data_IF_992157819561
#
_entry.id   IF_992157819561
#
_cell.length_a   1.000
_cell.length_b   1.000
_cell.length_c   1.000
_cell.angle_alpha   90.00
_cell.angle_beta   90.00
_cell.angle_gamma   90.00
#
_symmetry.space_group_name_H-M   'P 1'
#
loop_
_entity.id
_entity.type
_entity.pdbx_description
1 polymer ?
#
# COMPACT_ATOMS: atom_id res chain seq x y z
N UNK A 1 -22.98 -16.89 16.41
CA UNK A 1 -22.27 -15.94 15.43
C UNK A 1 -22.37 -15.52 14.01
N UNK A 2 -22.51 -14.27 14.07
CA UNK A 2 -22.99 -13.44 12.53
C UNK A 2 -21.64 -13.34 11.57
N UNK A 3 -22.02 -14.54 11.01
CA UNK A 3 -21.17 -14.52 9.57
C UNK A 3 -21.15 -13.16 9.20
N UNK A 4 -20.45 -12.20 8.99
CA UNK A 4 -20.31 -10.57 8.90
C UNK A 4 -20.18 -11.44 6.70
N UNK A 5 -20.93 -11.48 6.40
CA UNK A 5 -20.67 -11.46 4.63
C UNK A 5 -20.63 -10.45 3.68
N UNK A 6 -19.45 -10.08 3.51
CA UNK A 6 -18.81 -9.30 2.44
C UNK A 6 -19.66 -8.67 1.20
N UNK A 7 -20.21 -7.26 0.91
CA UNK A 7 -21.08 -7.42 0.01
C UNK A 7 -20.20 -7.51 -1.41
N UNK A 8 -20.37 -8.54 -2.35
CA UNK A 8 -19.48 -8.38 -4.46
C UNK A 8 -19.27 -7.33 -4.86
N UNK A 9 -19.80 -5.89 -4.46
CA UNK A 9 -19.19 -4.86 -5.06
C UNK A 9 -18.33 -4.00 -4.19
N UNK A 10 -18.28 -3.94 -2.83
CA UNK A 10 -17.30 -3.53 -1.93
C UNK A 10 -16.15 -4.50 -2.23
N UNK A 11 -16.02 -5.61 -2.11
CA UNK A 11 -14.83 -6.72 -2.05
C UNK A 11 -14.41 -6.11 -3.64
N UNK A 12 -14.85 -6.29 -4.47
CA UNK A 12 -13.94 -5.31 -5.69
C UNK A 12 -13.51 -4.06 -6.22
N UNK A 13 -14.50 -3.24 -5.23
CA UNK A 13 -13.70 -1.71 -4.66
C UNK A 13 -12.54 -1.86 -4.11
N UNK A 14 -12.87 -2.86 -2.93
CA UNK A 14 -11.37 -2.94 -1.98
C UNK A 14 -10.23 -3.56 -2.84
N UNK A 15 -10.63 -4.58 -3.67
CA UNK A 15 -9.42 -5.39 -4.40
C UNK A 15 -8.63 -4.19 -5.59
N UNK A 16 -9.64 -3.63 -6.09
CA UNK A 16 -9.73 -2.64 -7.33
C UNK A 16 -8.39 -1.27 -6.67
N UNK A 17 -9.00 -1.26 -5.32
CA UNK A 17 -8.24 0.11 -4.84
C UNK A 17 -6.72 -0.33 -4.13
N UNK A 18 -6.80 -1.62 -3.93
CA UNK A 18 -5.70 -2.57 -3.47
C UNK A 18 -4.65 -2.54 -4.67
N UNK A 19 -4.96 -3.08 -5.52
CA UNK A 19 -4.56 -3.02 -6.65
C UNK A 19 -4.25 -2.32 -7.81
N UNK A 20 -4.32 -0.58 -7.85
CA UNK A 20 -3.88 0.15 -7.89
C UNK A 20 -2.87 0.61 -7.51
N UNK A 21 -3.06 0.74 -5.76
CA UNK A 21 -2.05 0.80 -5.44
C UNK A 21 -0.69 0.28 -5.11
N UNK A 22 -0.78 -0.71 -5.16
CA UNK A 22 0.30 -1.56 -5.43
C UNK A 22 0.52 -1.47 -7.32
N UNK A 23 0.10 -1.55 -7.90
CA UNK A 23 0.19 -1.14 -9.55
C UNK A 23 0.93 0.27 -9.56
N UNK A 24 0.77 1.67 -8.74
CA UNK A 24 1.44 2.78 -8.63
C UNK A 24 2.50 2.49 -8.03
N UNK A 25 2.68 2.07 -6.79
CA UNK A 25 4.02 1.85 -6.52
C UNK A 25 4.92 1.50 -6.55
N UNK A 26 4.62 0.03 -7.85
CA UNK A 26 5.60 -1.05 -7.94
C UNK A 26 6.42 -0.12 -9.79
N UNK A 27 4.89 0.22 -10.28
CA UNK A 27 5.30 1.62 -11.48
C UNK A 27 6.70 2.46 -11.60
N UNK A 28 6.70 3.22 -9.86
CA UNK A 28 7.08 4.19 -9.83
C UNK A 28 8.50 3.86 -9.47
N UNK A 29 8.66 2.42 -8.73
CA UNK A 29 9.90 1.73 -8.21
C UNK A 29 10.67 1.23 -9.49
N UNK A 30 9.85 0.40 -10.48
CA UNK A 30 10.28 0.20 -11.84
C UNK A 30 10.97 1.14 -12.51
N UNK A 31 10.23 2.37 -12.75
CA UNK A 31 10.28 3.77 -13.41
C UNK A 31 12.50 3.73 -12.90
N UNK A 32 12.34 4.16 -11.73
CA UNK A 32 13.67 4.17 -11.11
C UNK A 32 14.12 3.39 -10.06
N UNK A 33 14.93 2.28 -10.92
CA UNK A 33 15.22 1.23 -9.67
C UNK A 33 16.31 1.22 -8.93
N UNK A 34 17.70 2.99 -9.16
CA UNK A 34 18.84 2.95 -8.68
C UNK A 34 18.18 3.82 -7.64
N UNK A 35 17.21 4.70 -7.44
CA UNK A 35 16.40 5.75 -6.66
C UNK A 35 16.28 4.53 -5.23
N UNK A 36 15.02 3.86 -5.56
CA UNK A 36 14.81 2.49 -5.08
C UNK A 36 16.03 1.93 -4.43
N UNK A 37 16.62 1.57 -4.92
CA UNK A 37 17.76 0.87 -4.14
C UNK A 37 18.96 1.92 -3.06
N UNK A 38 19.15 3.17 -3.61
CA UNK A 38 19.27 3.93 -2.25
C UNK A 38 18.36 3.93 -1.62
N UNK A 39 16.91 4.22 -1.62
CA UNK A 39 16.49 3.90 -0.63
C UNK A 39 16.51 2.55 0.42
N UNK A 40 16.64 1.58 -0.14
CA UNK A 40 16.41 0.80 0.56
C UNK A 40 17.57 0.40 1.32
N UNK A 41 18.82 0.73 0.78
CA UNK A 41 20.05 0.37 1.57
C UNK A 41 19.76 1.68 2.22
N UNK A 42 19.65 2.82 2.42
CA UNK A 42 19.51 3.28 3.47
C UNK A 42 18.68 3.12 4.60
N UNK A 43 17.31 2.16 4.66
CA UNK A 43 17.22 1.62 5.41
C UNK A 43 17.88 0.97 6.51
N UNK A 44 19.03 0.64 6.05
CA UNK A 44 20.24 -0.55 6.62
C UNK A 44 19.42 -1.61 7.60
N UNK A 45 17.67 -2.47 6.96
CA UNK A 45 17.71 -3.59 7.34
C UNK A 45 18.21 -5.05 6.67
N UNK A 46 18.39 -4.89 5.42
CA UNK A 46 19.14 -6.13 4.51
C UNK A 46 20.68 -5.73 4.43
N UNK A 47 21.45 -6.43 4.71
CA UNK A 47 23.16 -6.43 3.64
C UNK A 47 22.79 -5.91 2.26
N UNK A 48 23.99 -4.47 2.23
CA UNK A 48 23.88 -3.95 0.92
C UNK A 48 23.97 -4.95 -0.25
N UNK A 49 24.39 -6.24 -0.49
CA UNK A 49 24.85 -7.26 -1.05
C UNK A 49 22.95 -7.94 -1.67
N UNK A 50 22.28 -7.14 -0.80
CA UNK A 50 20.81 -7.88 -0.87
C UNK A 50 20.04 -6.79 -1.08
N UNK A 51 20.24 -5.52 -0.97
CA UNK A 51 19.31 -4.41 -1.60
C UNK A 51 19.29 -4.31 -2.48
N UNK A 52 20.36 -4.65 -3.21
CA UNK A 52 20.15 -4.92 -5.19
C UNK A 52 19.03 -5.48 -5.73
N UNK A 53 19.38 -7.15 -5.39
CA UNK A 53 18.48 -8.19 -5.94
C UNK A 53 16.78 -7.65 -5.26
N UNK A 54 17.44 -7.12 -4.07
CA UNK A 54 15.53 -6.70 -3.39
C UNK A 54 15.01 -5.29 -4.20
N UNK A 55 15.91 -4.16 -4.53
CA UNK A 55 14.78 -3.15 -5.45
C UNK A 55 14.57 -3.82 -6.96
N UNK A 56 14.50 -4.96 -7.26
CA UNK A 56 14.11 -5.71 -8.24
C UNK A 56 13.03 -6.53 -7.67
N UNK A 57 13.38 -7.56 -6.91
CA UNK A 57 12.30 -8.30 -6.22
C UNK A 57 10.96 -7.70 -5.62
N UNK A 58 11.12 -6.48 -4.91
CA UNK A 58 9.75 -6.01 -4.50
C UNK A 58 9.03 -5.72 -4.94
N UNK A 59 9.72 -5.08 -6.66
CA UNK A 59 8.47 -4.24 -7.38
C UNK A 59 7.86 -5.53 -8.29
N UNK A 60 8.67 -6.33 -8.30
CA UNK A 60 7.73 -7.23 -9.06
C UNK A 60 6.81 -8.44 -8.59
N UNK A 61 7.22 -8.76 -6.79
CA UNK A 61 6.21 -8.82 -5.70
C UNK A 61 4.97 -7.87 -5.92
N UNK A 62 5.23 -6.55 -5.80
CA UNK A 62 3.68 -5.99 -5.54
C UNK A 62 2.98 -5.74 -6.82
N UNK A 63 3.79 -6.09 -8.41
CA UNK A 63 2.99 -6.20 -9.20
C UNK A 63 2.13 -7.47 -9.66
N UNK A 64 2.94 -8.28 -9.02
CA UNK A 64 2.40 -10.02 -8.98
C UNK A 64 1.10 -9.63 -7.73
N UNK A 65 1.36 -9.13 -6.66
CA UNK A 65 -0.19 -8.78 -5.97
C UNK A 65 -1.15 -7.85 -6.82
N UNK A 66 -0.20 -7.00 -7.10
CA UNK A 66 -2.06 -6.15 -7.98
C UNK A 66 -2.63 -7.02 -8.85
N UNK A 67 -1.34 -7.29 -9.71
CA UNK A 67 -2.19 -8.57 -10.86
C UNK A 67 -3.09 -9.86 -10.14
N UNK A 68 -2.67 -9.87 -8.92
CA UNK A 68 -3.35 -11.38 -8.38
C UNK A 68 -4.68 -10.89 -7.85
N UNK A 69 -4.57 -9.73 -7.45
CA UNK A 69 -5.70 -9.39 -6.50
C UNK A 69 -6.73 -8.61 -7.66
N UNK A 70 -6.78 -8.80 -9.20
CA UNK A 70 -7.46 -8.25 -9.81
C UNK A 70 -8.47 -9.65 -10.88
N UNK A 71 -7.03 -10.64 -11.05
CA UNK A 71 -7.39 -11.27 -11.55
C UNK A 71 -7.21 -13.28 -10.91
N UNK A 72 -7.22 -13.42 -9.37
CA UNK A 72 -7.44 -14.20 -8.80
C UNK A 72 -8.21 -13.71 -7.31
N UNK A 73 -9.50 -13.63 -8.01
CA UNK A 73 -10.50 -13.14 -6.44
C UNK A 73 -10.67 -14.34 -5.82
N UNK A 74 -11.04 -15.20 -6.32
CA UNK A 74 -11.17 -16.59 -5.10
C UNK A 74 -9.77 -17.31 -4.57
N UNK A 75 -8.43 -16.67 -5.06
CA UNK A 75 -7.58 -16.88 -3.90
C UNK A 75 -6.90 -16.00 -2.85
N UNK A 76 -7.21 -16.63 -1.75
CA UNK A 76 -6.65 -15.98 -0.83
C UNK A 76 -4.65 -15.18 -0.69
N UNK A 77 -3.94 -15.91 -1.85
CA UNK A 77 -2.72 -15.41 -2.20
C UNK A 77 -2.09 -14.48 -2.05
N UNK A 78 -3.09 -13.61 -3.31
CA UNK A 78 -2.74 -12.23 -3.74
C UNK A 78 -3.07 -11.23 -2.18
N UNK A 79 -4.28 -11.26 -1.26
CA UNK A 79 -4.60 -10.54 -0.16
C UNK A 79 -3.56 -10.87 0.99
N UNK A 80 -2.97 -12.41 1.17
CA UNK A 80 -2.00 -12.40 2.38
C UNK A 80 -0.92 -11.58 1.80
N UNK A 81 -0.12 -11.82 0.39
CA UNK A 81 0.84 -10.98 0.08
C UNK A 81 0.29 -9.38 -0.28
N UNK A 82 -0.51 -8.85 -0.03
CA UNK A 82 -0.92 -7.30 0.14
C UNK A 82 -0.36 -7.24 1.71
N UNK A 83 -1.11 -7.74 2.64
CA UNK A 83 -0.97 -7.63 4.10
C UNK A 83 0.39 -7.96 4.23
N UNK A 84 1.27 -8.83 3.81
CA UNK A 84 2.52 -9.03 4.11
C UNK A 84 3.66 -7.88 3.69
N UNK A 85 3.26 -7.47 2.69
CA UNK A 85 3.71 -6.17 2.32
C UNK A 85 3.75 -4.81 2.90
N UNK A 86 2.20 -4.62 3.55
CA UNK A 86 1.94 -3.57 3.98
C UNK A 86 2.59 -3.55 5.36
N UNK A 87 2.01 -4.73 6.07
CA UNK A 87 3.19 -4.73 7.52
C UNK A 87 4.77 -4.84 7.09
N UNK A 88 4.88 -5.43 6.22
CA UNK A 88 6.38 -5.31 6.06
C UNK A 88 7.01 -3.72 5.81
N UNK A 89 6.41 -3.00 5.01
CA UNK A 89 6.60 -2.20 5.22
C UNK A 89 7.10 -1.09 6.37
N UNK A 90 5.36 -1.50 7.06
CA UNK A 90 5.03 -0.49 8.80
C UNK A 90 6.62 -0.81 9.54
N UNK A 91 6.79 -2.13 9.36
CA UNK A 91 7.68 -2.50 10.39
C UNK A 91 8.76 -2.20 9.60
N UNK A 92 9.13 -2.28 8.67
CA UNK A 92 10.69 -1.04 8.01
C UNK A 92 10.80 0.10 8.76
N UNK A 93 9.88 1.26 8.35
CA UNK A 93 9.39 2.93 9.03
C UNK A 93 9.51 2.41 10.53
N UNK A 94 9.12 1.78 11.25
CA UNK A 94 8.91 1.85 12.71
C UNK A 94 10.01 1.39 13.18
N UNK A 95 10.74 0.40 12.59
CA UNK A 95 12.62 0.16 13.18
C UNK A 95 13.08 1.18 12.85
N UNK A 96 13.01 1.64 11.78
CA UNK A 96 13.71 3.17 11.55
C UNK A 96 13.68 4.40 12.63
N UNK A 97 12.38 4.38 12.85
CA UNK A 97 11.78 5.87 13.38
C UNK A 97 12.34 5.51 14.81
N UNK A 98 12.43 4.35 15.25
CA UNK A 98 12.96 3.77 16.80
C UNK A 98 14.46 3.88 16.73
N UNK A 99 14.86 3.72 16.02
CA UNK A 99 16.36 4.13 15.72
C UNK A 99 16.27 5.98 15.33
N UNK A 100 15.65 6.72 15.98
CA UNK A 100 15.79 8.00 15.54
C UNK A 100 16.18 8.58 14.41
N UNK A 101 15.79 7.63 12.80
CA UNK A 101 16.12 8.05 11.76
C UNK A 101 14.73 8.04 10.65
N UNK A 102 14.49 9.40 10.88
CA UNK A 102 13.33 10.14 10.41
C UNK A 102 13.18 11.21 8.91
N UNK A 103 14.26 11.24 8.89
CA UNK A 103 15.17 11.86 7.69
C UNK A 103 15.64 10.75 6.33
N UNK A 104 13.92 9.90 6.45
CA UNK A 104 14.44 8.87 5.39
C UNK A 104 13.10 8.67 4.20
N UNK A 105 13.32 8.63 3.11
CA UNK A 105 12.20 8.50 2.27
C UNK A 105 11.30 6.99 2.48
N UNK A 106 10.02 6.98 2.49
CA UNK A 106 9.18 6.41 2.65
C UNK A 106 9.49 5.39 1.38
N UNK A 107 9.84 5.15 0.09
CA UNK A 107 10.02 4.62 -0.96
C UNK A 107 9.11 3.83 -1.43
N UNK A 108 7.34 4.43 -1.15
CA UNK A 108 6.22 3.38 -1.69
C UNK A 108 5.73 4.38 -2.47
N UNK A 109 6.62 5.23 -3.28
CA UNK A 109 6.11 6.02 -4.51
C UNK A 109 4.74 6.33 -4.76
N UNK A 110 4.16 6.65 -3.77
CA UNK A 110 2.27 7.02 -3.83
C UNK A 110 2.58 7.78 -4.94
N UNK A 111 1.14 8.62 -4.74
CA UNK A 111 0.75 8.97 -5.28
C UNK A 111 1.02 11.12 -5.19
N UNK A 112 1.57 11.20 -4.19
CA UNK A 112 2.43 12.13 -3.50
C UNK A 112 4.14 11.70 -2.79
N UNK A 113 4.98 11.52 -4.43
CA UNK A 113 6.32 11.09 -4.11
C UNK A 113 6.89 11.96 -3.17
N UNK A 114 8.26 11.51 -2.78
CA UNK A 114 8.53 12.51 -1.82
C UNK A 114 8.28 13.00 -0.18
N UNK A 115 8.12 11.61 0.65
CA UNK A 115 7.52 12.12 1.44
C UNK A 115 8.41 11.12 2.75
N UNK A 116 8.93 11.67 4.03
CA UNK A 116 9.88 11.30 4.97
C UNK A 116 8.94 10.57 5.74
N UNK A 117 9.59 9.38 6.31
CA UNK A 117 8.86 8.23 7.03
C UNK A 117 8.64 9.34 8.66
N UNK A 118 7.64 9.17 8.82
CA UNK A 118 7.10 9.11 10.18
C UNK A 118 5.90 8.27 10.75
N UNK A 119 4.85 7.93 11.76
CA UNK A 119 4.29 7.38 12.75
C UNK A 119 3.02 7.50 12.00
N UNK A 120 2.30 8.36 11.17
CA UNK A 120 1.70 8.60 10.65
C UNK A 120 1.35 7.55 9.55
N UNK A 121 2.30 7.61 8.51
CA UNK A 121 2.76 6.65 7.62
C UNK A 121 2.54 5.27 8.00
N UNK A 122 3.08 4.76 9.65
CA UNK A 122 3.25 3.16 9.97
C UNK A 122 1.50 2.63 9.87
N UNK A 123 1.17 3.91 10.62
CA UNK A 123 -0.40 3.98 11.08
C UNK A 123 -1.40 3.55 9.59
N UNK A 124 -1.05 4.27 8.38
CA UNK A 124 -1.60 4.04 7.28
C UNK A 124 -1.71 2.72 6.84
N UNK A 125 -0.72 2.24 6.98
CA UNK A 125 0.01 0.60 6.23
C UNK A 125 -0.94 -0.23 7.44
N UNK A 126 -0.81 0.06 8.70
CA UNK A 126 -1.52 -0.85 9.69
C UNK A 126 -2.97 -0.55 9.40
N UNK A 127 -4.09 0.52 8.80
CA UNK A 127 -5.06 0.42 8.57
C UNK A 127 -5.18 -0.20 7.08
N UNK A 128 -4.22 0.03 5.92
CA UNK A 128 -4.80 -0.38 4.91
C UNK A 128 -4.72 -1.87 5.17
N UNK A 129 -3.80 -2.70 5.37
CA UNK A 129 -3.54 -3.88 6.43
C UNK A 129 -4.88 -4.64 7.10
N UNK A 130 -5.38 -3.82 7.92
CA UNK A 130 -6.61 -3.84 8.28
C UNK A 130 -7.74 -3.83 7.13
N UNK A 131 -7.85 -3.02 6.48
CA UNK A 131 -8.60 -3.18 5.14
C UNK A 131 -8.87 -4.67 4.32
N UNK A 132 -7.85 -4.61 4.35
CA UNK A 132 -7.15 -6.31 3.52
C UNK A 132 -7.47 -7.24 3.93
N UNK A 133 -7.47 -7.52 5.29
CA UNK A 133 -8.04 -8.14 5.85
C UNK A 133 -9.31 -8.98 5.70
N UNK A 134 -10.12 -7.85 5.40
CA UNK A 134 -11.43 -7.86 5.26
C UNK A 134 -11.80 -8.88 3.76
N UNK A 135 -10.56 -8.96 2.86
CA UNK A 135 -10.96 -9.59 1.80
C UNK A 135 -10.98 -11.14 2.16
N UNK A 136 -10.56 -11.39 3.16
CA UNK A 136 -10.90 -12.77 3.67
C UNK A 136 -11.97 -13.42 4.11
N UNK A 137 -12.59 -12.58 4.19
CA UNK A 137 -14.07 -12.68 5.05
C UNK A 137 -14.99 -13.44 3.44
N UNK A 138 -15.63 -14.02 3.89
CA UNK A 138 -16.63 -14.83 3.29
C UNK A 138 -17.41 -13.77 2.42
N UNK A 139 -17.67 -13.88 1.06
CA UNK A 139 -18.39 -13.01 0.12
C UNK A 139 -19.76 -13.18 -0.17
N UNK A 140 -21.00 -12.41 -0.19
CA UNK A 140 -22.27 -12.78 -0.41
C UNK A 140 -22.36 -13.48 -1.71
N UNK A 141 -23.21 -14.57 -1.54
CA UNK A 141 -23.68 -15.44 -2.99
C UNK A 141 -24.84 -14.82 -3.30
N UNK A 142 -24.38 -13.53 -4.14
CA UNK A 142 -25.64 -13.16 -4.79
C UNK A 142 -25.20 -12.85 -6.45
N UNK A 143 -26.20 -12.26 -7.16
CA UNK A 143 -26.12 -12.70 -8.87
C UNK A 143 -25.72 -10.90 -8.53
N UNK A 144 -24.33 -11.04 -9.38
CA UNK A 144 -23.33 -10.28 -9.89
C UNK A 144 -24.89 -9.43 -11.09
N UNK A 145 -24.27 -8.38 -11.04
CA UNK A 145 -24.97 -6.91 -11.77
C UNK A 145 -24.58 -6.30 -12.37
N UNK A 146 -24.58 -5.82 -13.84
CA UNK A 146 -23.72 -4.79 -14.53
C UNK A 146 -23.36 -3.39 -13.51
N UNK A 147 -24.47 -3.13 -12.51
CA UNK A 147 -24.41 -2.01 -11.79
C UNK A 147 -23.48 -1.96 -10.30
N UNK A 148 -23.13 -3.69 -10.11
CA UNK A 148 -22.49 -3.68 -9.25
C UNK A 148 -20.92 -3.30 -9.64
N UNK A 149 -20.63 -3.71 -10.79
CA UNK A 149 -19.36 -3.26 -11.52
C UNK A 149 -18.88 -1.46 -11.43
N UNK A 150 -20.20 -0.75 -11.57
CA UNK A 150 -20.18 0.72 -11.93
C UNK A 150 -19.57 0.60 -9.97
N UNK A 151 -20.21 0.35 -9.09
CA UNK A 151 -20.59 0.69 -7.61
C UNK A 151 -18.92 0.24 -7.44
N UNK A 152 -18.74 -0.64 -7.97
CA UNK A 152 -17.28 -1.00 -7.33
C UNK A 152 -16.15 -0.26 -8.13
N UNK A 153 -16.48 -0.07 -9.24
CA UNK A 153 -15.82 1.47 -9.91
C UNK A 153 -15.13 2.56 -9.28
N UNK A 154 -16.79 2.87 -8.77
CA UNK A 154 -16.55 4.09 -8.32
C UNK A 154 -16.53 4.18 -6.65
N UNK A 155 -16.68 2.81 -6.20
CA UNK A 155 -16.34 2.78 -4.99
C UNK A 155 -14.56 2.78 -4.98
N UNK A 156 -14.10 2.20 -5.79
CA UNK A 156 -11.98 1.92 -5.83
C UNK A 156 -12.03 3.60 -5.88
N UNK A 157 -12.59 4.25 -6.53
CA UNK A 157 -11.75 5.80 -7.20
C UNK A 157 -12.39 6.56 -5.85
N UNK A 158 -13.37 6.40 -5.41
CA UNK A 158 -13.60 7.29 -4.04
C UNK A 158 -12.01 6.93 -3.07
N UNK A 159 -12.00 5.40 -2.97
CA UNK A 159 -11.36 5.30 -1.76
C UNK A 159 -9.68 5.65 -2.37
N UNK A 160 -9.37 5.45 -3.69
CA UNK A 160 -8.13 6.25 -3.64
C UNK A 160 -7.91 7.70 -3.72
N UNK A 161 -8.99 8.22 -4.32
CA UNK A 161 -9.08 9.87 -4.05
C UNK A 161 -9.13 9.68 -2.40
N UNK A 162 -9.78 9.26 -2.03
CA UNK A 162 -9.88 9.70 0.03
C UNK A 162 -8.34 9.31 0.13
N UNK A 163 -7.74 8.15 0.35
CA UNK A 163 -6.08 7.99 0.42
C UNK A 163 -4.97 8.60 -0.68
N UNK A 164 -5.47 9.73 -1.59
CA UNK A 164 -4.32 10.51 -2.17
C UNK A 164 -4.44 12.13 -1.29
N UNK A 165 -5.58 12.47 -0.90
CA UNK A 165 -6.21 13.32 -0.20
C UNK A 165 -5.62 13.13 1.58
N UNK A 166 -5.61 12.21 2.01
CA UNK A 166 -4.94 11.82 3.16
C UNK A 166 -3.47 11.61 2.82
N UNK A 167 -2.52 11.43 1.97
CA UNK A 167 -1.04 11.73 1.53
C UNK A 167 -0.88 13.07 1.39
N UNK A 168 -2.10 13.62 1.03
CA UNK A 168 -1.48 15.45 0.25
C UNK A 168 -1.40 15.84 1.97
N UNK A 169 -2.62 15.42 2.81
CA UNK A 169 -2.41 16.10 4.33
C UNK A 169 -1.60 16.02 4.72
N UNK A 170 -1.06 14.47 4.98
CA UNK A 170 0.28 14.22 5.87
C UNK A 170 1.28 14.99 5.14
N UNK A 171 1.83 14.82 4.50
CA UNK A 171 3.02 15.84 3.70
C UNK A 171 2.68 16.88 3.95
N UNK A 172 1.71 17.60 3.54
CA UNK A 172 1.52 19.20 3.98
C UNK A 172 1.79 19.77 5.80
N UNK A 173 1.05 18.71 6.32
CA UNK A 173 1.05 18.82 7.75
C UNK A 173 2.61 18.75 8.48
N UNK A 174 3.58 17.81 7.60
CA UNK A 174 4.99 17.45 8.15
C UNK A 174 5.89 19.04 7.35
N UNK A 175 5.49 19.72 6.23
CA UNK A 175 5.97 20.84 6.05
C UNK A 175 5.59 22.13 6.75
N UNK A 176 4.30 22.20 7.07
CA UNK A 176 3.95 22.85 8.13
C UNK A 176 4.93 22.77 9.37
N UNK A 177 5.27 21.96 9.91
CA UNK A 177 5.97 22.13 11.33
C UNK A 177 7.17 21.99 11.10
N UNK A 178 7.89 21.66 9.97
CA UNK A 178 9.13 22.31 9.66
C UNK A 178 9.41 24.06 9.53
N UNK A 179 8.42 24.97 9.29
CA UNK A 179 8.81 25.79 8.61
C UNK A 179 8.42 26.53 10.39
N UNK A 180 7.55 26.38 10.91
CA UNK A 180 7.34 27.13 12.35
C UNK A 180 8.77 27.15 13.71
N UNK A 181 10.01 26.00 12.86
CA UNK A 181 10.99 25.71 13.89
C UNK A 181 12.15 26.17 13.60
N UNK A 182 11.97 27.08 12.00
CA UNK A 182 13.41 27.64 11.85
C UNK A 182 13.13 29.46 12.04
#
# INVERSE_FOLDING_TARGET
MVSALLDPALDMALRGAAAALFGFAAWHKLKDPIAFWQVLAAYRLVPERLARPASILVPLVESATALGLLFLPSSPAPVIAALSLWVLYGIAMAINLLRGRTQLDCGCGGLAADQTIGWTLVGRNVLLAGFASLLLLPTSMRTILWLDGLTALFGALILLLLYASCDHLMRNAVLLSTDEAS
#
